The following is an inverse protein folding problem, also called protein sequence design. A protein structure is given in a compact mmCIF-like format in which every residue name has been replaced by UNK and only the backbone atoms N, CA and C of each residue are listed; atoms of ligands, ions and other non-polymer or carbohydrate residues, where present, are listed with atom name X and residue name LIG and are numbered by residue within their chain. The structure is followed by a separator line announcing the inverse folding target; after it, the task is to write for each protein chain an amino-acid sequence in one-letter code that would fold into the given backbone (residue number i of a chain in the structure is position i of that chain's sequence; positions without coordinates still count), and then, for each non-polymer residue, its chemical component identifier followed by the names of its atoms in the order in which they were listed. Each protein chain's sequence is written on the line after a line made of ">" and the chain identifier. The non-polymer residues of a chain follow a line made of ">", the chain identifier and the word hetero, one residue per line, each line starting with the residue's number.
data_IF_715263398800
#
_entry.id   IF_715263398800
#
_cell.length_a   1.000
_cell.length_b   1.000
_cell.length_c   1.000
_cell.angle_alpha   90.00
_cell.angle_beta   90.00
_cell.angle_gamma   90.00
#
_symmetry.space_group_name_H-M   'P 1'
#
loop_
_entity.id
_entity.type
_entity.pdbx_description
1 polymer ?
#
# COMPACT_ATOMS: atom_id res chain seq x y z
N UNK A 1 0.76 2.95 -4.90
CA UNK A 1 -0.82 2.15 -4.25
C UNK A 1 -1.27 2.94 -2.96
N UNK A 2 -2.46 4.18 -3.15
CA UNK A 2 -2.78 4.89 -2.09
C UNK A 2 -3.27 3.95 -1.01
N UNK A 3 -2.69 4.18 0.06
CA UNK A 3 -3.17 3.58 1.59
C UNK A 3 -4.17 4.37 2.17
N UNK A 4 -5.60 3.77 1.66
CA UNK A 4 -7.13 4.23 2.21
C UNK A 4 -7.51 3.93 3.79
N UNK A 5 -7.10 5.46 5.05
CA UNK A 5 -7.82 4.67 6.16
C UNK A 5 -9.36 4.70 6.17
N UNK A 6 -9.73 3.17 6.25
CA UNK A 6 -10.93 2.96 6.74
C UNK A 6 -11.12 1.88 7.85
N UNK A 7 -12.21 1.79 8.01
CA UNK A 7 -12.29 0.57 9.35
C UNK A 7 -13.02 -0.77 8.69
N UNK A 8 -13.85 -0.16 7.91
CA UNK A 8 -15.03 -0.80 7.74
C UNK A 8 -14.90 -1.64 6.01
N UNK A 9 -14.29 -0.98 4.55
CA UNK A 9 -13.60 -1.24 3.81
C UNK A 9 -12.58 -1.45 3.56
N UNK A 10 -11.67 -2.51 2.81
CA UNK A 10 -10.40 -2.83 2.36
C UNK A 10 -10.06 -1.92 1.20
N UNK A 11 -9.12 -1.71 0.92
CA UNK A 11 -7.50 -0.68 -0.15
C UNK A 11 -8.78 -1.49 -1.57
N UNK A 12 -9.07 -2.61 -1.86
CA UNK A 12 -9.42 -3.15 -2.86
C UNK A 12 -10.93 -2.54 -2.84
N UNK A 13 -11.28 -2.71 -1.56
CA UNK A 13 -12.88 -2.47 -2.29
C UNK A 13 -13.65 -0.62 -2.36
N UNK A 14 -12.01 -0.18 -1.43
CA UNK A 14 -12.31 1.44 -1.12
C UNK A 14 -11.83 1.83 -3.24
N UNK A 15 -11.00 1.09 -3.85
CA UNK A 15 -10.63 1.28 -5.15
C UNK A 15 -12.25 0.97 -6.24
N UNK A 16 -12.86 -0.01 -6.03
CA UNK A 16 -13.55 -0.26 -6.35
C UNK A 16 -15.15 0.11 -6.40
N UNK A 17 -14.72 0.66 -5.23
CA UNK A 17 -16.16 1.91 -4.68
C UNK A 17 -16.05 3.39 -6.05
N UNK A 18 -14.67 3.60 -5.50
CA UNK A 18 -14.45 5.04 -6.51
C UNK A 18 -14.52 4.57 -8.18
N UNK A 19 -13.99 3.31 -8.52
CA UNK A 19 -14.31 2.99 -10.06
C UNK A 19 -15.30 2.75 -10.19
N UNK A 20 -16.53 2.45 -9.29
CA UNK A 20 -17.84 2.02 -9.79
C UNK A 20 -18.79 3.40 -9.72
N UNK A 21 -18.01 4.54 -9.08
CA UNK A 21 -18.38 6.73 -8.59
C UNK A 21 -17.93 6.92 -10.05
N UNK A 22 -16.99 6.73 -10.55
CA UNK A 22 -16.28 7.15 -11.74
C UNK A 22 -16.97 6.48 -12.84
N UNK A 23 -17.38 5.60 -13.22
CA UNK A 23 -18.75 5.07 -13.98
C UNK A 23 -20.06 5.24 -14.22
N UNK A 24 -20.17 5.70 -12.75
CA UNK A 24 -21.64 6.05 -12.79
C UNK A 24 -21.91 7.60 -13.26
N UNK A 25 -21.01 8.37 -13.30
CA UNK A 25 -21.59 9.62 -13.78
C UNK A 25 -22.53 10.62 -12.94
N UNK A 26 -22.43 10.02 -11.79
CA UNK A 26 -23.71 10.48 -11.03
C UNK A 26 -23.03 11.04 -10.09
N UNK A 27 -23.63 12.67 -9.18
CA UNK A 27 -23.03 13.26 -8.19
C UNK A 27 -22.85 12.75 -7.15
N UNK A 28 -22.04 12.47 -6.27
CA UNK A 28 -21.27 12.10 -4.90
C UNK A 28 -22.52 11.63 -4.06
N UNK A 29 -23.34 12.60 -4.03
CA UNK A 29 -24.14 12.92 -3.22
C UNK A 29 -25.59 12.04 -3.71
N UNK A 30 -25.71 11.92 -4.85
CA UNK A 30 -27.22 10.79 -5.13
C UNK A 30 -26.10 9.32 -5.23
N UNK A 31 -24.85 9.49 -5.52
CA UNK A 31 -23.80 8.26 -5.71
C UNK A 31 -23.94 7.45 -4.53
N UNK A 32 -23.32 8.12 -3.13
CA UNK A 32 -23.58 7.72 -1.68
C UNK A 32 -25.27 7.81 -1.20
N UNK A 33 -26.10 7.93 -1.73
CA UNK A 33 -27.35 7.85 -1.02
C UNK A 33 -28.10 6.29 -2.06
N UNK A 34 -27.37 5.94 -3.50
CA UNK A 34 -27.97 4.72 -3.40
C UNK A 34 -27.64 3.64 -2.41
N UNK A 35 -28.87 2.64 -2.46
CA UNK A 35 -28.81 1.53 -1.41
C UNK A 35 -27.66 0.45 -1.74
N UNK A 36 -26.97 0.20 -0.29
CA UNK A 36 -26.31 -0.76 -0.37
C UNK A 36 -25.11 -0.34 0.30
N UNK A 37 -23.57 -1.03 0.05
CA UNK A 37 -22.41 -1.02 0.86
C UNK A 37 -21.91 0.31 0.22
N UNK A 38 -22.71 1.32 0.47
CA UNK A 38 -22.32 2.72 -0.02
C UNK A 38 -21.75 3.29 1.10
N UNK A 39 -20.85 4.12 0.61
CA UNK A 39 -19.67 4.89 1.90
C UNK A 39 -20.55 6.01 1.86
N UNK A 40 -20.29 7.26 3.26
CA UNK A 40 -20.64 7.94 3.48
C UNK A 40 -20.23 9.11 2.49
N UNK A 41 -20.93 10.17 2.00
CA UNK A 41 -20.30 11.52 1.72
C UNK A 41 -18.77 11.50 1.83
N UNK A 42 -18.67 11.89 3.10
CA UNK A 42 -17.51 12.60 3.79
C UNK A 42 -16.30 11.49 3.17
N UNK A 43 -16.66 10.07 3.50
CA UNK A 43 -15.54 8.99 3.50
C UNK A 43 -15.17 9.06 2.11
N UNK A 44 -16.48 9.19 0.64
CA UNK A 44 -15.81 8.73 -0.44
C UNK A 44 -15.12 10.04 -1.08
N UNK A 45 -15.75 11.31 -0.78
CA UNK A 45 -15.19 12.65 -0.89
C UNK A 45 -13.07 12.76 -0.32
N UNK A 46 -13.07 12.03 0.67
CA UNK A 46 -11.82 11.89 1.03
C UNK A 46 -10.82 10.89 0.42
N UNK A 47 -11.58 10.16 0.19
CA UNK A 47 -10.86 9.22 -0.49
C UNK A 47 -11.07 9.33 -2.40
N UNK A 48 -11.80 10.29 -3.05
CA UNK A 48 -11.48 10.90 -4.22
C UNK A 48 -10.29 12.07 -4.21
N UNK A 49 -10.38 12.96 -3.11
CA UNK A 49 -9.37 13.86 -3.00
C UNK A 49 -7.79 13.34 -3.10
N UNK A 50 -8.03 12.59 -2.19
CA UNK A 50 -6.64 11.91 -1.98
C UNK A 50 -6.41 11.26 -3.08
N UNK A 51 -6.95 10.70 -3.90
CA UNK A 51 -6.85 10.28 -5.50
C UNK A 51 -6.61 10.90 -6.38
N UNK A 52 -7.12 12.29 -6.08
CA UNK A 52 -7.16 13.28 -7.08
C UNK A 52 -5.41 14.47 -7.03
N UNK A 53 -5.24 14.41 -5.70
CA UNK A 53 -3.72 14.88 -5.18
C UNK A 53 -2.65 14.04 -5.50
N UNK A 54 -3.19 12.70 -5.76
CA UNK A 54 -1.76 11.78 -6.19
C UNK A 54 -2.05 11.92 -7.98
N UNK A 55 -1.56 13.26 -8.59
CA UNK A 55 -1.34 13.12 -9.88
C UNK A 55 -0.71 12.70 -10.04
N UNK A 56 -0.51 12.39 -11.40
CA UNK A 56 -0.90 11.31 -12.44
C UNK A 56 -0.14 10.29 -12.22
N UNK A 57 -0.67 9.42 -11.85
CA UNK A 57 -0.59 7.60 -12.17
C UNK A 57 -0.07 7.80 -13.50
N UNK A 58 1.15 8.08 -14.00
CA UNK A 58 1.59 7.55 -15.14
C UNK A 58 0.82 6.18 -15.78
N UNK A 59 0.26 6.62 -16.85
CA UNK A 59 -0.30 5.23 -17.42
C UNK A 59 0.05 3.75 -17.23
N UNK A 60 -0.23 3.29 -16.67
CA UNK A 60 0.47 1.64 -16.57
C UNK A 60 0.75 1.47 -18.06
N UNK A 61 2.21 1.58 -18.73
CA UNK A 61 2.73 0.84 -19.81
C UNK A 61 2.45 0.08 -20.29
N UNK A 62 1.64 0.15 -21.00
CA UNK A 62 1.06 -1.41 -21.44
C UNK A 62 2.36 -2.60 -21.14
N UNK A 63 1.94 -3.85 -20.32
CA UNK A 63 2.52 -4.52 -20.15
C UNK A 63 3.81 -4.91 -20.69
N UNK A 64 5.12 -4.93 -20.64
CA UNK A 64 5.79 -5.14 -21.47
C UNK A 64 5.52 -6.74 -21.75
N UNK A 65 5.44 -7.38 -23.18
CA UNK A 65 5.26 -8.28 -23.81
C UNK A 65 6.17 -9.56 -23.26
N UNK A 66 5.55 -10.09 -22.60
CA UNK A 66 6.37 -11.40 -22.25
C UNK A 66 7.22 -11.71 -23.36
N UNK A 67 8.37 -11.95 -22.88
CA UNK A 67 9.81 -12.25 -23.84
C UNK A 67 9.52 -14.10 -24.64
N UNK A 68 9.21 -13.88 -25.71
CA UNK A 68 8.87 -15.05 -26.74
C UNK A 68 9.96 -16.05 -27.10
N UNK A 69 11.10 -15.23 -26.67
CA UNK A 69 13.02 -16.21 -27.44
C UNK A 69 12.94 -16.75 -25.94
N UNK A 70 13.94 -18.12 -25.93
CA UNK A 70 14.50 -18.27 -25.05
C UNK A 70 15.25 -17.59 -24.43
N UNK A 71 16.06 -16.87 -24.67
CA UNK A 71 17.26 -16.17 -24.28
C UNK A 71 16.35 -14.77 -23.69
N UNK A 72 15.32 -14.21 -23.78
CA UNK A 72 14.69 -13.04 -23.50
C UNK A 72 14.27 -13.61 -22.36
N UNK A 73 13.97 -14.74 -21.91
CA UNK A 73 13.07 -15.61 -20.62
C UNK A 73 14.35 -15.93 -20.10
N UNK A 74 15.33 -16.20 -20.16
CA UNK A 74 16.50 -16.37 -19.33
C UNK A 74 17.12 -15.13 -19.21
N UNK A 75 17.16 -13.41 -19.99
CA UNK A 75 17.52 -12.52 -19.27
C UNK A 75 16.63 -11.49 -18.05
N UNK A 76 15.14 -12.42 -18.16
CA UNK A 76 13.99 -11.57 -17.59
C UNK A 76 14.39 -12.52 -16.34
N UNK A 77 14.17 -13.82 -16.23
CA UNK A 77 14.28 -14.63 -14.85
C UNK A 77 15.58 -14.06 -14.14
N UNK A 78 17.27 -13.69 -14.78
CA UNK A 78 17.90 -13.37 -14.17
C UNK A 78 17.62 -11.73 -13.44
N UNK A 79 16.47 -11.50 -14.04
CA UNK A 79 16.25 -10.03 -13.59
C UNK A 79 15.61 -9.86 -12.53
N UNK A 80 14.88 -10.80 -12.18
CA UNK A 80 13.87 -10.88 -11.36
C UNK A 80 14.02 -11.64 -10.76
N UNK A 81 15.09 -12.73 -10.39
CA UNK A 81 16.33 -13.30 -9.54
C UNK A 81 17.01 -11.94 -8.80
N UNK A 82 17.57 -11.27 -9.74
CA UNK A 82 18.10 -9.58 -8.89
C UNK A 82 17.63 -9.11 -8.24
N UNK A 83 16.47 -8.34 -8.22
CA UNK A 83 15.31 -8.14 -7.65
C UNK A 83 14.83 -8.71 -6.44
N UNK A 84 14.62 -9.93 -6.47
CA UNK A 84 14.63 -10.82 -5.47
C UNK A 84 15.34 -11.01 -4.60
N UNK A 85 17.28 -10.79 -5.13
CA UNK A 85 17.82 -10.65 -4.09
C UNK A 85 18.13 -9.19 -3.47
N UNK A 86 18.10 -8.19 -3.87
CA UNK A 86 17.97 -7.06 -3.87
C UNK A 86 16.91 -6.78 -2.19
N UNK A 87 15.59 -6.93 -2.76
CA UNK A 87 14.69 -7.32 -1.78
C UNK A 87 14.63 -7.91 -0.23
N UNK A 88 15.04 -9.04 -0.61
CA UNK A 88 15.16 -9.75 0.80
C UNK A 88 16.93 -9.14 1.86
N UNK A 89 17.65 -8.97 1.16
CA UNK A 89 19.00 -8.00 1.38
C UNK A 89 18.14 -6.33 2.06
N UNK A 90 17.10 -5.87 1.97
CA UNK A 90 16.57 -4.46 2.40
C UNK A 90 15.85 -5.29 3.88
N UNK A 91 14.86 -6.67 3.11
CA UNK A 91 14.25 -6.78 4.43
C UNK A 91 15.13 -7.11 5.87
N UNK A 92 16.45 -7.63 5.25
CA UNK A 92 17.52 -7.96 6.17
C UNK A 92 17.89 -7.25 7.22
N UNK A 93 18.18 -5.82 6.13
CA UNK A 93 18.71 -4.48 7.21
C UNK A 93 17.74 -4.05 7.26
N UNK A 94 16.23 -3.88 6.80
CA UNK A 94 15.44 -3.59 8.41
C UNK A 94 15.08 -4.65 9.44
N UNK A 95 15.40 -5.54 9.50
CA UNK A 95 14.98 -6.61 10.74
C UNK A 95 16.03 -6.12 11.35
N UNK A 96 17.28 -5.57 11.13
CA UNK A 96 18.50 -5.39 11.98
C UNK A 96 18.18 -4.29 12.63
N UNK A 97 17.61 -3.03 11.91
CA UNK A 97 17.49 -1.87 12.78
C UNK A 97 16.17 -1.66 13.55
N UNK A 98 15.21 -2.75 13.22
CA UNK A 98 14.42 -2.98 14.71
C UNK A 98 14.54 -3.76 15.78
N UNK A 99 15.67 -4.78 15.06
CA UNK A 99 16.14 -5.15 16.54
C UNK A 99 17.34 -4.28 17.44
N UNK A 100 17.74 -3.72 16.69
CA UNK A 100 18.67 -2.79 17.82
C UNK A 100 17.83 -1.83 18.04
N UNK A 101 16.66 -1.38 17.77
CA UNK A 101 15.62 -0.22 18.68
C UNK A 101 15.18 -0.91 19.88
N UNK A 102 14.57 -2.16 19.39
CA UNK A 102 14.14 -3.64 20.70
C UNK A 102 15.43 -3.73 21.61
N UNK A 103 16.50 -3.68 21.47
CA UNK A 103 17.37 -3.71 22.51
C UNK A 103 17.27 -2.83 22.96
N UNK A 104 17.68 -1.13 22.56
CA UNK A 104 17.71 -0.15 23.42
C UNK A 104 16.18 -0.04 23.86
N UNK A 105 15.00 0.08 23.43
CA UNK A 105 13.74 -0.03 24.50
C UNK A 105 13.88 -1.42 25.60
N UNK A 106 14.60 -2.40 25.24
CA UNK A 106 14.95 -3.16 26.23
C UNK A 106 15.89 -2.79 27.81
N UNK A 107 16.63 -2.23 27.16
CA UNK A 107 17.67 -1.61 28.02
C UNK A 107 17.07 -0.27 28.98
N UNK A 108 16.47 0.51 28.33
CA UNK A 108 15.63 1.24 28.72
C UNK A 108 14.51 1.02 29.79
N UNK A 109 13.89 -0.25 29.44
CA UNK A 109 12.82 -0.77 30.36
C UNK A 109 13.70 -1.20 31.45
N UNK A 110 14.76 -2.06 31.48
CA UNK A 110 15.64 -2.92 32.75
C UNK A 110 16.06 -1.81 33.70
N UNK A 111 16.33 -0.18 33.05
CA UNK A 111 16.99 0.91 33.78
C UNK A 111 15.57 1.44 34.72
N UNK A 112 14.70 1.48 34.41
CA UNK A 112 13.58 2.06 34.68
C UNK A 112 13.07 0.81 35.73
N UNK A 113 12.89 0.17 35.41
CA UNK A 113 12.72 -1.52 36.08
C UNK A 113 13.53 -1.16 37.54
N UNK A 114 14.98 -1.11 37.37
CA UNK A 114 15.41 -0.93 38.64
C UNK A 114 15.58 0.38 38.72
N UNK A 115 15.63 1.42 38.57
CA UNK A 115 15.22 2.91 39.59
C UNK A 115 14.17 2.38 40.14
N UNK A 116 13.16 1.74 39.62
CA UNK A 116 11.82 2.07 40.81
C UNK A 116 11.79 0.84 41.37
N UNK A 117 12.75 -0.20 41.62
CA UNK A 117 13.03 -1.16 42.23
C UNK A 117 13.86 -1.49 43.57
N UNK A 118 14.90 -0.27 43.17
CA UNK A 118 16.13 0.13 44.16
C UNK A 118 15.86 0.63 45.15
#
# INVERSE_FOLDING_TARGET
>A
MTDFKSKIYTNEQIEAIIAEYKQSGDPITVFCKSRGHKPAYQTLKGWLDAVDQAAPAKNPAPAASAPTTPEGIKAEIARLQGAYKASLLSKVDRLKSDIEKLQQELAAAEKELEEVTA
#
